data_IF_519517847378
#
_entry.id   IF_519517847378
#
_cell.length_a   1.000
_cell.length_b   1.000
_cell.length_c   1.000
_cell.angle_alpha   90.00
_cell.angle_beta   90.00
_cell.angle_gamma   90.00
#
_symmetry.space_group_name_H-M   'P 1'
#
loop_
_entity.id
_entity.type
_entity.pdbx_description
1 polymer ?
#
# COMPACT_ATOMS: atom_id res chain seq x y z
N UNK A 1 -7.31 -67.52 -25.47
CA UNK A 1 -8.27 -66.86 -24.64
C UNK A 1 -7.43 -66.00 -24.23
N UNK A 2 -7.65 -64.10 -23.94
CA UNK A 2 -7.18 -63.41 -22.91
C UNK A 2 -5.96 -62.22 -23.75
N UNK A 3 -6.31 -61.51 -24.61
CA UNK A 3 -5.93 -59.93 -25.13
C UNK A 3 -5.57 -59.27 -23.69
N UNK A 4 -4.67 -58.81 -22.99
CA UNK A 4 -4.22 -57.38 -22.10
C UNK A 4 -4.13 -56.13 -22.77
N UNK A 5 -5.45 -55.77 -23.14
CA UNK A 5 -5.20 -54.49 -23.64
C UNK A 5 -3.92 -53.44 -23.12
N UNK A 6 -3.06 -53.04 -23.58
CA UNK A 6 -2.34 -51.78 -22.28
C UNK A 6 -2.80 -50.33 -23.02
N UNK A 7 -3.32 -49.75 -21.43
CA UNK A 7 -3.68 -48.70 -21.28
C UNK A 7 -3.01 -47.84 -21.21
N UNK A 8 -2.55 -47.05 -22.41
CA UNK A 8 -1.84 -45.29 -22.15
C UNK A 8 -2.45 -44.28 -21.72
N UNK A 9 -2.79 -44.41 -20.17
CA UNK A 9 -2.50 -43.06 -19.37
C UNK A 9 -2.00 -41.94 -19.66
N UNK A 10 -2.48 -41.08 -21.03
CA UNK A 10 -1.91 -39.78 -21.34
C UNK A 10 -2.19 -38.66 -19.87
N UNK A 11 -1.28 -38.84 -19.30
CA UNK A 11 -1.29 -37.47 -18.06
C UNK A 11 -1.34 -35.88 -18.57
N UNK A 12 -2.62 -35.49 -18.82
CA UNK A 12 -2.38 -34.24 -19.40
C UNK A 12 -1.81 -32.93 -18.11
N UNK A 13 -0.82 -32.56 -18.43
CA UNK A 13 -0.35 -31.34 -17.60
C UNK A 13 -1.18 -30.71 -18.04
N UNK A 14 -2.36 -30.29 -17.00
CA UNK A 14 -2.53 -29.05 -17.12
C UNK A 14 -1.51 -27.88 -15.89
N UNK A 15 -0.33 -27.61 -16.79
CA UNK A 15 0.35 -25.93 -16.60
C UNK A 15 -0.78 -25.22 -15.77
N UNK A 16 -1.14 -24.91 -14.93
CA UNK A 16 -1.68 -23.73 -13.88
C UNK A 16 -0.40 -22.67 -14.31
N UNK A 17 -0.02 -22.02 -15.47
CA UNK A 17 0.18 -20.47 -14.89
C UNK A 17 -0.32 -19.86 -14.02
N UNK A 18 0.43 -19.39 -13.26
CA UNK A 18 -0.28 -17.96 -11.96
C UNK A 18 -0.15 -16.86 -13.74
N UNK A 19 -1.10 -16.14 -13.70
CA UNK A 19 -2.41 -15.51 -14.89
C UNK A 19 -0.68 -14.20 -13.85
N UNK A 20 0.12 -13.72 -14.53
CA UNK A 20 1.00 -12.47 -14.30
C UNK A 20 -0.31 -11.38 -14.47
N UNK A 21 -0.55 -10.35 -13.50
CA UNK A 21 -1.30 -9.67 -13.55
C UNK A 21 -1.17 -8.91 -14.44
N UNK A 22 -1.63 -8.67 -15.73
CA UNK A 22 -0.88 -7.28 -16.59
C UNK A 22 -0.47 -5.96 -16.21
N UNK A 23 0.13 -5.15 -15.89
CA UNK A 23 -0.65 -3.74 -15.23
C UNK A 23 -0.71 -2.85 -16.96
N UNK A 24 -2.32 -2.40 -16.31
CA UNK A 24 -3.09 -1.90 -17.13
C UNK A 24 -2.81 -0.49 -17.13
N UNK A 25 -2.11 0.05 -18.37
CA UNK A 25 -2.15 1.14 -18.24
C UNK A 25 -3.59 2.48 -17.89
N UNK A 26 -3.55 3.20 -17.02
CA UNK A 26 -4.11 4.21 -16.42
C UNK A 26 -4.55 5.52 -16.84
N UNK A 27 -5.80 6.11 -16.95
CA UNK A 27 -5.85 7.73 -16.75
C UNK A 27 -5.74 8.47 -15.67
N UNK A 28 -5.78 7.06 -14.49
CA UNK A 28 -6.16 7.93 -12.76
C UNK A 28 -7.01 7.07 -12.06
N UNK A 29 -6.69 6.82 -10.61
CA UNK A 29 -6.83 5.87 -9.65
C UNK A 29 -6.86 6.46 -8.38
N UNK A 30 -8.17 5.56 -7.56
CA UNK A 30 -7.93 6.40 -6.15
C UNK A 30 -7.40 5.06 -5.52
N UNK A 31 -6.36 4.91 -4.69
CA UNK A 31 -5.33 4.40 -3.97
C UNK A 31 -5.86 4.61 -2.46
N UNK A 32 -6.42 3.54 -2.38
CA UNK A 32 -6.03 3.00 -0.52
C UNK A 32 -4.71 2.54 0.11
N UNK A 33 -4.19 3.56 0.81
CA UNK A 33 -3.09 3.06 1.57
C UNK A 33 -3.09 2.81 3.44
N UNK A 34 -3.11 1.31 3.64
CA UNK A 34 -2.77 1.50 5.26
C UNK A 34 -1.32 2.33 5.56
N UNK A 35 -1.89 2.73 6.90
CA UNK A 35 -0.77 3.77 7.44
C UNK A 35 -1.06 3.64 9.47
N UNK A 36 -0.24 2.86 9.45
CA UNK A 36 0.29 2.78 11.06
C UNK A 36 0.86 3.67 11.91
N UNK A 37 0.14 4.99 12.75
CA UNK A 37 0.95 5.71 13.62
C UNK A 37 1.67 4.78 15.02
N UNK A 38 1.14 3.92 15.21
CA UNK A 38 1.42 2.46 16.26
C UNK A 38 0.92 1.26 15.80
N UNK A 39 2.04 -0.06 16.25
CA UNK A 39 1.51 -1.28 16.53
C UNK A 39 1.58 -1.30 17.46
N UNK A 40 0.42 -2.72 17.79
CA UNK A 40 0.23 -3.20 18.90
C UNK A 40 0.95 -4.31 18.77
N UNK A 41 1.29 -4.96 19.99
CA UNK A 41 2.51 -6.19 20.15
C UNK A 41 2.25 -6.78 21.62
N UNK A 42 2.73 -8.25 22.02
CA UNK A 42 2.91 -8.86 23.59
C UNK A 42 1.24 -9.36 23.40
N UNK A 43 1.37 -10.09 24.42
CA UNK A 43 0.51 -10.83 24.79
C UNK A 43 -0.87 -10.33 25.36
N UNK A 44 -1.91 -10.78 24.32
CA UNK A 44 -2.87 -10.22 24.48
C UNK A 44 -3.65 -10.77 25.96
N UNK A 45 -4.50 -9.07 26.78
CA UNK A 45 -4.59 -9.29 28.08
C UNK A 45 -4.88 -10.87 28.90
N UNK A 46 -3.19 -10.55 29.33
CA UNK A 46 -3.06 -11.59 30.60
C UNK A 46 -3.55 -10.06 31.58
N UNK A 47 -3.35 -10.56 33.28
CA UNK A 47 -4.17 -10.35 34.30
C UNK A 47 -4.21 -8.38 34.29
N UNK A 48 -5.58 -8.40 32.91
CA UNK A 48 -6.10 -6.53 32.72
C UNK A 48 -4.72 -6.02 32.11
N UNK A 49 -3.69 -6.50 31.22
CA UNK A 49 -2.81 -5.42 30.76
C UNK A 49 -3.27 -5.58 29.34
N UNK A 50 -3.57 -4.60 28.95
CA UNK A 50 -3.38 -4.45 27.06
C UNK A 50 -2.20 -4.40 27.11
N UNK A 51 -3.08 -4.68 25.28
CA UNK A 51 -1.25 -4.74 24.44
C UNK A 51 -0.15 -3.72 24.68
N UNK A 52 0.50 -4.08 24.14
CA UNK A 52 1.79 -2.91 24.28
C UNK A 52 1.54 -2.09 22.89
N UNK A 53 1.77 -0.73 23.08
CA UNK A 53 2.10 0.30 21.75
C UNK A 53 3.17 0.64 21.10
N UNK A 54 3.26 0.11 20.67
CA UNK A 54 4.82 0.88 19.85
C UNK A 54 4.46 1.95 18.68
N UNK A 55 4.64 3.06 18.71
CA UNK A 55 4.73 4.50 17.81
C UNK A 55 5.79 4.13 16.69
N UNK A 56 5.50 4.60 15.60
CA UNK A 56 6.34 4.53 14.81
C UNK A 56 6.01 5.87 13.82
N UNK A 57 7.44 6.52 12.64
CA UNK A 57 6.74 6.68 11.74
C UNK A 57 6.29 6.26 10.34
N UNK A 58 5.74 7.26 9.27
CA UNK A 58 6.03 6.64 8.34
C UNK A 58 6.24 7.94 7.06
N UNK A 59 6.79 7.15 6.45
CA UNK A 59 7.35 8.06 5.02
C UNK A 59 6.73 7.24 3.86
N UNK A 60 5.55 7.71 3.45
CA UNK A 60 5.00 7.46 2.45
C UNK A 60 5.87 7.94 0.72
N UNK A 61 5.77 6.83 -0.19
CA UNK A 61 6.48 7.52 -1.23
C UNK A 61 5.73 6.78 -2.50
N UNK A 62 5.23 7.96 -3.26
CA UNK A 62 4.16 7.75 -4.22
C UNK A 62 5.04 8.03 -5.39
N UNK A 63 5.44 6.92 -6.60
CA UNK A 63 6.44 6.54 -7.08
C UNK A 63 5.88 6.42 -8.51
N UNK A 64 6.02 8.05 -9.56
CA UNK A 64 5.27 7.76 -11.21
C UNK A 64 6.55 6.34 -11.68
N UNK A 65 5.94 5.53 -11.99
CA UNK A 65 6.47 4.13 -12.82
C UNK A 65 6.79 4.41 -14.04
N UNK A 66 6.29 5.55 -14.93
CA UNK A 66 6.08 5.93 -16.42
C UNK A 66 7.79 6.39 -16.64
N UNK A 67 8.04 5.73 -17.78
CA UNK A 67 9.30 6.62 -18.35
C UNK A 67 9.07 7.71 -19.14
N UNK A 68 7.95 8.04 -19.52
CA UNK A 68 7.99 9.19 -20.39
C UNK A 68 6.92 10.37 -19.93
N UNK A 69 5.70 9.78 -18.92
CA UNK A 69 4.42 10.29 -18.38
C UNK A 69 4.36 10.77 -17.44
N UNK A 70 4.50 12.38 -17.17
CA UNK A 70 4.24 12.75 -16.32
C UNK A 70 2.58 12.39 -15.48
N UNK A 71 2.63 11.55 -14.20
CA UNK A 71 1.34 11.84 -13.43
C UNK A 71 1.13 13.40 -12.83
N UNK A 72 0.01 13.54 -12.29
CA UNK A 72 -0.63 14.25 -11.07
C UNK A 72 -1.16 13.94 -9.96
N UNK A 73 -0.66 14.19 -8.56
CA UNK A 73 -1.57 13.54 -7.44
C UNK A 73 -2.21 14.97 -7.25
N UNK A 74 -3.61 14.20 -7.28
CA UNK A 74 -4.63 15.53 -6.79
C UNK A 74 -4.81 15.29 -5.35
N UNK A 75 -4.56 14.78 -4.81
CA UNK A 75 -5.04 14.64 -3.17
C UNK A 75 -4.39 13.65 -3.00
N UNK A 76 -4.22 13.64 -1.13
CA UNK A 76 -3.45 12.42 -0.22
C UNK A 76 -4.00 12.76 0.93
N UNK A 77 -5.10 12.50 1.40
CA UNK A 77 -6.00 12.51 2.28
C UNK A 77 -5.78 11.13 3.76
N UNK A 78 -5.48 11.61 4.42
CA UNK A 78 -5.05 11.32 5.97
C UNK A 78 -6.28 11.10 6.89
N UNK A 79 -6.62 9.63 6.85
CA UNK A 79 -7.82 8.99 7.86
C UNK A 79 -7.63 8.35 8.87
N UNK A 80 -8.26 8.46 10.30
CA UNK A 80 -7.90 7.55 11.37
C UNK A 80 -8.14 6.80 11.39
N UNK A 81 -8.20 5.64 12.65
CA UNK A 81 -8.46 4.51 12.33
C UNK A 81 -10.05 3.93 12.33
N UNK A 82 -10.72 5.33 13.01
CA UNK A 82 -11.90 5.69 13.18
C UNK A 82 -12.95 6.09 11.69
N UNK A 83 -11.89 6.60 10.67
CA UNK A 83 -12.42 6.89 9.69
C UNK A 83 -12.64 8.42 9.46
N UNK A 84 -12.08 9.04 10.30
CA UNK A 84 -12.04 10.78 10.47
C UNK A 84 -11.26 11.38 9.93
N UNK A 85 -11.02 12.06 8.64
CA UNK A 85 -10.19 12.95 8.39
C UNK A 85 -9.27 13.69 9.24
N UNK A 86 -8.10 13.17 9.33
CA UNK A 86 -7.22 14.12 10.43
C UNK A 86 -6.53 15.04 9.57
N UNK A 87 -6.02 15.16 8.21
CA UNK A 87 -5.30 16.12 7.72
C UNK A 87 -5.10 15.67 5.86
N UNK A 88 -5.50 16.84 5.12
CA UNK A 88 -4.54 16.54 4.03
C UNK A 88 -3.53 16.99 3.18
N UNK A 89 -2.54 16.27 3.12
CA UNK A 89 -1.12 16.28 2.87
C UNK A 89 -0.98 16.66 1.88
N UNK A 90 -1.59 16.88 0.32
CA UNK A 90 -1.73 17.16 -0.53
C UNK A 90 -2.84 17.87 -0.96
N UNK A 91 -2.85 19.57 -0.31
CA UNK A 91 -4.33 20.18 -0.52
C UNK A 91 -4.18 20.94 -1.76
N UNK A 92 -2.95 20.78 -3.03
CA UNK A 92 -3.10 21.46 -4.00
C UNK A 92 -2.47 20.52 -4.97
N UNK A 93 -2.92 20.30 -6.51
CA UNK A 93 -2.47 19.43 -7.23
C UNK A 93 -1.13 19.40 -7.25
N UNK A 94 -0.08 18.14 -7.47
CA UNK A 94 1.16 18.00 -7.74
C UNK A 94 1.67 16.98 -9.01
N UNK A 95 2.48 17.89 -9.54
CA UNK A 95 3.00 17.02 -10.65
C UNK A 95 4.01 16.18 -10.19
N UNK A 96 4.05 15.03 -10.34
CA UNK A 96 5.21 14.03 -10.49
C UNK A 96 5.44 14.10 -11.79
N UNK A 97 6.98 14.15 -12.45
CA UNK A 97 7.45 13.64 -13.07
C UNK A 97 8.23 12.16 -13.89
N UNK A 98 8.02 11.70 -14.89
CA UNK A 98 8.28 10.95 -15.73
C UNK A 98 9.78 10.47 -14.21
N UNK A 99 9.50 8.91 -13.60
CA UNK A 99 10.19 8.80 -13.05
C UNK A 99 10.50 9.46 -11.52
N UNK A 100 9.84 9.88 -11.36
CA UNK A 100 9.67 11.12 -10.22
C UNK A 100 8.89 10.76 -9.16
N UNK A 101 9.24 11.52 -7.56
CA UNK A 101 8.37 10.66 -6.10
C UNK A 101 8.36 11.42 -5.67
N UNK A 102 7.22 11.17 -5.16
CA UNK A 102 6.40 12.68 -4.32
C UNK A 102 6.29 11.69 -2.66
N UNK A 103 6.82 12.62 -1.60
CA UNK A 103 7.04 12.18 -0.62
C UNK A 103 6.49 12.84 0.49
N UNK A 104 5.38 11.61 1.30
CA UNK A 104 4.71 12.67 2.46
C UNK A 104 4.94 11.83 3.87
N UNK A 105 5.25 12.69 4.44
CA UNK A 105 5.83 12.22 5.88
C UNK A 105 5.00 12.72 7.15
N UNK A 106 4.93 10.88 7.75
CA UNK A 106 4.01 11.14 9.24
C UNK A 106 4.87 10.74 10.42
N UNK A 107 4.80 12.10 11.31
CA UNK A 107 5.94 11.88 12.33
C UNK A 107 5.65 10.93 13.07
N UNK A 108 6.34 10.50 13.76
CA UNK A 108 6.12 9.36 14.91
C UNK A 108 5.77 9.70 15.84
N UNK A 109 5.27 11.15 16.56
CA UNK A 109 4.82 11.72 17.17
C UNK A 109 3.23 11.97 16.99
N UNK A 110 2.84 11.90 15.56
CA UNK A 110 1.54 11.44 15.17
C UNK A 110 0.55 10.47 16.17
N UNK A 111 -0.46 10.72 16.78
CA UNK A 111 -1.02 9.44 17.08
C UNK A 111 -2.35 9.37 17.02
N UNK A 112 -3.27 10.20 16.28
CA UNK A 112 -4.61 10.33 16.17
C UNK A 112 -4.93 9.75 15.41
N UNK A 113 -4.21 8.95 14.43
CA UNK A 113 -4.42 8.06 12.98
C UNK A 113 -4.51 6.98 13.93
N UNK A 114 -3.86 6.27 14.51
CA UNK A 114 -3.89 4.65 15.50
C UNK A 114 -3.42 4.14 14.83
N UNK A 115 -3.70 2.64 14.91
CA UNK A 115 -3.39 1.73 14.15
C UNK A 115 -4.34 1.34 12.74
N UNK A 116 -5.21 1.68 12.33
CA UNK A 116 -6.02 1.36 11.49
C UNK A 116 -5.63 2.85 10.79
N UNK A 117 -5.16 3.89 10.68
CA UNK A 117 -5.06 4.74 9.89
C UNK A 117 -5.13 4.40 8.12
N UNK A 118 -5.32 5.39 7.42
CA UNK A 118 -5.01 5.18 6.01
C UNK A 118 -5.00 6.80 5.35
N UNK A 119 -4.10 6.16 4.08
CA UNK A 119 -4.02 7.30 3.17
C UNK A 119 -5.39 7.19 1.97
N UNK A 120 -6.52 7.85 1.78
CA UNK A 120 -6.61 8.24 0.36
C UNK A 120 -5.82 9.15 -0.84
N UNK A 121 -5.35 8.29 -1.94
CA UNK A 121 -4.65 8.98 -2.98
C UNK A 121 -5.14 9.22 -4.05
N UNK A 122 -5.80 10.33 -4.82
CA UNK A 122 -6.08 10.02 -5.83
C UNK A 122 -5.44 10.93 -7.07
N UNK A 123 -4.71 10.42 -8.00
CA UNK A 123 -3.85 10.69 -8.95
C UNK A 123 -4.65 10.63 -10.59
N UNK A 124 -3.93 11.16 -11.14
CA UNK A 124 -4.68 11.63 -12.75
C UNK A 124 -3.18 11.31 -13.45
N UNK A 125 -3.71 11.74 -14.80
CA UNK A 125 -2.38 11.53 -16.19
C UNK A 125 -2.74 11.62 -17.43
N UNK A 126 -2.86 12.94 -18.40
CA UNK A 126 -2.97 13.23 -19.37
C UNK A 126 -3.65 12.38 -20.60
N UNK A 127 -2.46 10.69 -20.36
CA UNK A 127 -2.42 10.19 -21.29
C UNK A 127 -2.68 8.79 -20.21
N UNK A 128 -3.24 7.65 -20.80
CA UNK A 128 -2.89 6.47 -20.30
C UNK A 128 -1.52 6.42 -20.04
N UNK A 129 -1.22 5.72 -19.01
CA UNK A 129 0.28 5.18 -18.47
C UNK A 129 0.25 4.08 -17.47
N UNK A 130 1.81 4.44 -16.66
CA UNK A 130 2.10 2.97 -16.28
C UNK A 130 0.99 3.48 -14.47
N UNK A 131 0.39 2.98 -13.70
CA UNK A 131 0.10 3.39 -12.35
C UNK A 131 0.91 3.56 -11.39
N UNK A 132 0.94 4.51 -10.37
CA UNK A 132 2.31 4.85 -9.82
C UNK A 132 2.61 3.76 -8.66
N UNK A 133 3.52 3.51 -7.77
CA UNK A 133 3.71 2.10 -7.06
C UNK A 133 3.43 3.14 -6.11
N UNK A 134 2.55 3.19 -5.05
CA UNK A 134 2.68 3.39 -3.90
C UNK A 134 2.88 2.77 -2.28
N UNK A 135 4.26 3.35 -1.53
CA UNK A 135 4.45 2.77 -0.72
C UNK A 135 4.72 3.26 0.67
N UNK A 136 4.52 2.67 1.73
CA UNK A 136 4.39 3.48 3.19
C UNK A 136 6.04 2.49 3.88
N UNK A 137 7.39 2.96 4.14
CA UNK A 137 8.31 2.42 5.05
C UNK A 137 7.52 3.22 6.33
N UNK A 138 7.32 2.12 7.76
CA UNK A 138 6.79 2.33 8.83
C UNK A 138 8.12 2.20 9.89
N UNK A 139 8.83 2.72 10.53
CA UNK A 139 10.03 3.05 11.37
C UNK A 139 9.58 3.41 12.53
N UNK A 140 10.30 2.33 13.57
CA UNK A 140 10.57 3.02 14.90
C UNK A 140 12.00 3.20 14.85
N UNK A 141 12.82 4.27 14.71
CA UNK A 141 14.90 3.81 14.60
C UNK A 141 14.89 4.77 15.99
N UNK A 142 15.30 4.08 16.83
CA UNK A 142 16.10 4.80 18.33
C UNK A 142 17.46 4.44 18.59
N UNK A 143 18.17 5.16 18.55
CA UNK A 143 19.51 5.01 18.82
C UNK A 143 19.46 4.10 20.28
N UNK A 144 20.36 2.93 20.20
CA UNK A 144 20.50 2.12 21.41
C UNK A 144 19.51 1.18 21.54
N UNK A 145 18.06 1.07 20.43
CA UNK A 145 17.18 -0.04 20.64
C UNK A 145 16.90 -0.91 19.28
N UNK A 146 16.50 -2.16 19.35
CA UNK A 146 16.54 -2.60 17.89
C UNK A 146 15.15 -1.80 17.40
N UNK A 147 15.56 -1.71 15.99
CA UNK A 147 14.73 -0.57 14.94
C UNK A 147 13.72 -1.80 14.73
N UNK A 148 12.61 -1.13 14.66
CA UNK A 148 10.92 -1.52 14.06
C UNK A 148 10.86 -1.51 12.98
N UNK A 149 10.78 -2.23 11.57
CA UNK A 149 10.45 -1.51 10.03
C UNK A 149 9.38 -2.30 9.75
N UNK A 150 8.61 -1.70 8.95
CA UNK A 150 7.83 -2.49 7.90
C UNK A 150 7.19 -2.02 6.60
N UNK A 151 6.87 -2.34 5.63
CA UNK A 151 5.74 -2.01 4.46
C UNK A 151 4.94 -1.95 4.15
N UNK A 152 3.84 -1.09 3.87
CA UNK A 152 2.58 -0.80 3.32
C UNK A 152 2.32 -0.49 1.89
N UNK A 153 1.62 -1.53 0.79
CA UNK A 153 1.91 -0.85 -0.20
C UNK A 153 0.12 -1.17 -0.68
N UNK A 154 0.11 0.47 -1.31
CA UNK A 154 -1.30 1.05 -1.05
C UNK A 154 -2.24 -0.32 -2.85
N UNK A 155 -3.62 -0.18 -2.18
CA UNK A 155 -4.56 -0.85 -3.59
C UNK A 155 -5.43 0.24 -4.51
N UNK A 156 -5.90 0.03 -5.68
CA UNK A 156 -6.39 0.35 -5.85
C UNK A 156 -7.99 0.22 -5.76
N UNK A 157 -8.71 1.37 -5.44
CA UNK A 157 -10.25 1.17 -5.13
C UNK A 157 -11.21 1.65 -5.83
N UNK A 158 -12.62 1.23 -5.98
CA UNK A 158 -13.27 2.53 -6.52
C UNK A 158 -13.88 2.93 -5.65
N UNK A 159 -14.13 4.22 -5.98
CA UNK A 159 -14.78 5.47 -5.01
C UNK A 159 -16.08 4.44 -5.43
N UNK A 160 -16.91 4.76 -4.24
CA UNK A 160 -18.27 4.59 -4.35
C UNK A 160 -19.22 5.71 -4.38
N UNK A 161 -20.25 5.47 -5.75
CA UNK A 161 -20.68 6.50 -6.02
C UNK A 161 -21.77 7.33 -4.95
#
# INVERSE_FOLDING_TARGET
MKNKWLALILFGLLCNTPAQAEVELSLGQTLYLPIYSHIWHGDKIVDNKYPNKAQVSALVSIRNTSLKTPIRILSARYYSTDGKLLKEYQPQAAQVGAMGTLELFVERKESAGGSGANFIIQWEAATPTNPPVVEAIHADVRGGAPALSFVTTARVINPEK
#
